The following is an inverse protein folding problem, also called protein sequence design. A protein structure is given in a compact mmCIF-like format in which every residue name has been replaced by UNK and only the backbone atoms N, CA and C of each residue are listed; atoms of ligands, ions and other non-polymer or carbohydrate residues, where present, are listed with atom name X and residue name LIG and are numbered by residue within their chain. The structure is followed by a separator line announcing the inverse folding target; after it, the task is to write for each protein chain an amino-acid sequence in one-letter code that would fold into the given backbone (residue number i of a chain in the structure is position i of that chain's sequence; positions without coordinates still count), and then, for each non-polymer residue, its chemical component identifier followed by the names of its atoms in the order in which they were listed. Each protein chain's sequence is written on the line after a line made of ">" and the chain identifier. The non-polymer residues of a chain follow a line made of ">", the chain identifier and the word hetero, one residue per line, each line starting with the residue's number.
data_IF_807375034311
#
_entry.id   IF_807375034311
#
_cell.length_a   1.000
_cell.length_b   1.000
_cell.length_c   1.000
_cell.angle_alpha   90.00
_cell.angle_beta   90.00
_cell.angle_gamma   90.00
#
_symmetry.space_group_name_H-M   'P 1'
#
loop_
_entity.id
_entity.type
_entity.pdbx_description
1 polymer ?
#
# COMPACT_ATOMS: atom_id res chain seq x y z
N UNK A 1 16.74 -10.08 15.33
CA UNK A 1 16.57 -11.29 14.51
C UNK A 1 17.73 -10.98 13.07
N UNK A 2 17.97 -11.67 12.74
CA UNK A 2 18.93 -11.45 11.39
C UNK A 2 17.66 -11.84 10.48
N UNK A 3 16.75 -11.11 9.76
CA UNK A 3 16.27 -11.79 8.33
C UNK A 3 16.85 -12.48 7.85
N UNK A 4 17.47 -13.63 7.40
CA UNK A 4 17.48 -14.31 6.50
C UNK A 4 17.00 -14.25 5.08
N UNK A 5 17.57 -13.19 4.29
CA UNK A 5 16.61 -13.30 2.75
C UNK A 5 17.20 -14.11 2.08
N UNK A 6 16.75 -15.30 1.16
CA UNK A 6 17.15 -15.61 0.29
C UNK A 6 17.54 -14.45 -0.63
N UNK A 7 18.80 -14.40 -1.67
CA UNK A 7 18.77 -13.15 -2.52
C UNK A 7 17.96 -13.37 -4.02
N UNK A 8 17.35 -14.39 -4.63
CA UNK A 8 16.91 -14.82 -5.14
C UNK A 8 15.20 -14.16 -5.13
N UNK A 9 14.88 -14.83 -4.09
CA UNK A 9 13.43 -14.20 -3.70
C UNK A 9 13.21 -12.79 -3.39
N UNK A 10 14.74 -12.36 -2.67
CA UNK A 10 14.77 -10.29 -2.49
C UNK A 10 14.56 -9.85 -3.79
N UNK A 11 15.02 -10.41 -5.04
CA UNK A 11 15.53 -9.57 -6.54
C UNK A 11 14.08 -10.00 -7.18
N UNK A 12 13.60 -11.33 -7.25
CA UNK A 12 11.98 -11.03 -7.52
C UNK A 12 11.48 -10.46 -6.40
N UNK A 13 10.89 -9.86 -5.41
CA UNK A 13 10.67 -9.43 -4.89
C UNK A 13 10.12 -7.58 -4.80
N UNK A 14 11.47 -7.24 -4.99
CA UNK A 14 11.54 -6.04 -5.15
C UNK A 14 11.28 -5.41 -6.82
N UNK A 15 11.66 -6.98 -7.92
CA UNK A 15 11.63 -6.14 -9.32
C UNK A 15 9.96 -6.34 -9.53
N UNK A 16 9.10 -7.25 -8.75
CA UNK A 16 7.80 -7.38 -8.60
C UNK A 16 7.35 -6.23 -7.87
N UNK A 17 7.52 -5.37 -6.88
CA UNK A 17 7.85 -4.36 -6.23
C UNK A 17 7.33 -3.21 -7.36
N UNK A 18 8.98 -3.10 -7.85
CA UNK A 18 9.09 -1.83 -9.10
C UNK A 18 7.76 -1.98 -10.23
N UNK A 19 7.68 -3.39 -10.61
CA UNK A 19 6.70 -3.67 -11.62
C UNK A 19 5.11 -3.30 -11.88
N UNK A 20 4.76 -3.55 -10.20
CA UNK A 20 3.49 -3.24 -9.31
C UNK A 20 3.40 -1.44 -9.41
N UNK A 21 4.60 -0.89 -8.95
CA UNK A 21 4.06 0.35 -8.75
C UNK A 21 4.06 1.08 -10.03
N UNK A 22 4.48 0.75 -11.12
CA UNK A 22 4.52 1.37 -12.51
C UNK A 22 3.68 0.77 -13.21
N UNK A 23 2.43 -0.16 -12.83
CA UNK A 23 1.50 -0.53 -13.16
C UNK A 23 0.40 0.63 -13.00
N UNK A 24 0.74 0.94 -11.62
CA UNK A 24 -0.38 1.59 -10.85
C UNK A 24 -0.04 3.70 -11.01
N UNK A 25 1.01 3.44 -11.47
CA UNK A 25 1.13 4.62 -11.97
C UNK A 25 0.80 5.05 -13.32
N UNK A 26 1.01 3.84 -14.22
CA UNK A 26 0.34 3.67 -15.75
C UNK A 26 -0.83 3.99 -15.55
N UNK A 27 -1.69 3.21 -14.94
CA UNK A 27 -3.54 3.78 -14.70
C UNK A 27 -3.76 4.62 -14.27
N UNK A 28 -3.18 5.43 -13.46
CA UNK A 28 -3.36 6.91 -12.67
C UNK A 28 -3.20 7.97 -13.99
N UNK A 29 -1.81 7.51 -14.75
CA UNK A 29 -1.81 8.59 -15.97
C UNK A 29 -2.94 7.95 -16.89
N UNK A 30 -3.32 7.31 -17.48
CA UNK A 30 -4.40 6.53 -18.56
C UNK A 30 -5.26 7.88 -17.85
N UNK A 31 -5.82 7.26 -16.59
CA UNK A 31 -6.95 8.30 -15.96
C UNK A 31 -6.94 9.69 -16.24
N UNK A 32 -5.94 9.98 -16.15
CA UNK A 32 -5.57 11.61 -15.62
C UNK A 32 -5.56 12.15 -17.71
N UNK A 33 -5.08 10.94 -18.47
CA UNK A 33 -5.25 11.61 -19.78
C UNK A 33 -6.43 11.58 -20.36
N UNK A 34 -7.47 10.62 -19.78
CA UNK A 34 -8.96 10.78 -20.50
C UNK A 34 -9.54 11.98 -19.81
N UNK A 35 -8.98 12.56 -18.52
CA UNK A 35 -9.66 13.27 -18.08
C UNK A 35 -9.06 14.45 -18.80
N UNK A 36 -7.98 15.00 -19.38
CA UNK A 36 -7.46 16.20 -20.43
C UNK A 36 -8.35 15.99 -21.63
N UNK A 37 -9.00 14.56 -22.37
CA UNK A 37 -9.39 14.82 -23.68
C UNK A 37 -10.63 15.16 -23.71
N UNK A 38 -11.19 14.61 -22.17
CA UNK A 38 -12.67 15.64 -22.08
C UNK A 38 -12.41 17.14 -21.81
N UNK A 39 -11.74 17.67 -21.02
CA UNK A 39 -11.20 19.12 -20.96
C UNK A 39 -10.85 19.39 -22.20
N UNK A 40 -10.66 19.02 -23.50
CA UNK A 40 -10.30 19.95 -24.62
C UNK A 40 -8.58 20.45 -24.14
N UNK A 41 -8.13 20.08 -23.19
CA UNK A 41 -6.84 20.02 -22.72
C UNK A 41 -5.19 19.48 -23.38
N UNK A 42 -5.63 18.74 -24.60
CA UNK A 42 -5.04 18.29 -25.34
C UNK A 42 -5.15 18.00 -26.99
N UNK A 43 -4.48 18.39 -27.87
CA UNK A 43 -4.50 18.24 -29.38
C UNK A 43 -4.24 16.48 -29.62
N UNK A 44 -5.38 16.51 -30.51
CA UNK A 44 -4.69 15.00 -31.51
C UNK A 44 -3.42 14.28 -31.45
N UNK A 45 -2.54 15.23 -31.86
CA UNK A 45 -1.25 14.27 -31.93
C UNK A 45 -0.80 14.27 -30.70
N UNK A 46 -0.79 15.06 -29.46
CA UNK A 46 -0.37 15.15 -28.05
C UNK A 46 -1.34 13.35 -27.39
N UNK A 47 -2.22 13.31 -27.90
CA UNK A 47 -3.57 12.03 -27.36
C UNK A 47 -2.60 10.80 -28.24
N UNK A 48 -2.05 10.97 -29.58
CA UNK A 48 -1.89 9.38 -30.22
C UNK A 48 -0.38 9.46 -29.63
N UNK A 49 0.48 10.48 -29.65
CA UNK A 49 1.97 10.01 -28.50
C UNK A 49 2.10 9.62 -27.24
N UNK A 50 0.36 10.25 -26.53
CA UNK A 50 0.93 9.57 -25.48
C UNK A 50 0.56 8.10 -25.04
N UNK A 51 -0.57 7.72 -26.12
CA UNK A 51 -1.56 6.76 -26.37
C UNK A 51 -0.05 5.50 -26.93
N UNK A 52 0.56 5.72 -27.62
CA UNK A 52 1.52 5.04 -27.94
C UNK A 52 2.35 5.06 -27.25
N UNK A 53 2.96 5.75 -26.55
CA UNK A 53 4.36 5.90 -24.85
C UNK A 53 3.46 5.17 -23.85
N UNK A 54 2.15 4.96 -23.61
CA UNK A 54 1.32 4.35 -22.62
C UNK A 54 1.06 2.68 -23.30
N UNK A 55 1.33 2.34 -24.90
CA UNK A 55 1.07 1.32 -25.10
C UNK A 55 2.50 0.61 -24.86
N UNK A 56 2.96 1.20 -25.67
CA UNK A 56 4.56 0.74 -25.27
C UNK A 56 5.10 0.34 -24.21
N UNK A 57 5.20 1.27 -23.07
CA UNK A 57 5.45 0.81 -21.64
C UNK A 57 4.55 -0.62 -21.20
N UNK A 58 3.50 -0.13 -21.48
CA UNK A 58 2.68 -1.88 -21.04
C UNK A 58 3.45 -2.48 -21.57
N UNK A 59 3.88 -2.85 -22.94
CA UNK A 59 4.22 -4.37 -23.69
C UNK A 59 5.76 -4.33 -22.89
N UNK A 60 6.59 -3.42 -22.93
CA UNK A 60 8.27 -3.84 -22.09
C UNK A 60 7.52 -4.39 -20.74
N UNK A 61 6.59 -3.90 -19.52
CA UNK A 61 6.38 -4.12 -18.27
C UNK A 61 5.63 -6.10 -18.86
N UNK A 62 4.85 -5.94 -20.06
CA UNK A 62 4.32 -7.74 -19.79
C UNK A 62 5.57 -8.47 -20.31
N UNK A 63 6.56 -8.19 -21.30
CA UNK A 63 7.51 -9.08 -22.05
C UNK A 63 8.77 -8.77 -20.37
N UNK A 64 8.88 -8.02 -19.64
CA UNK A 64 9.88 -8.31 -18.41
C UNK A 64 9.02 -9.11 -17.48
N UNK A 65 7.58 -9.21 -16.95
CA UNK A 65 7.31 -9.85 -16.16
C UNK A 65 7.33 -11.26 -16.29
N UNK A 66 7.23 -11.64 -17.80
CA UNK A 66 7.40 -12.79 -18.65
C UNK A 66 8.30 -13.52 -18.63
N UNK A 67 9.60 -12.70 -18.70
CA UNK A 67 10.87 -13.25 -18.80
C UNK A 67 11.25 -13.41 -17.68
N UNK A 68 10.87 -12.65 -16.29
CA UNK A 68 11.46 -12.96 -15.18
C UNK A 68 10.20 -14.02 -14.08
N UNK A 69 9.31 -14.52 -14.98
CA UNK A 69 8.19 -15.65 -13.93
C UNK A 69 7.73 -14.73 -12.96
N UNK A 70 7.74 -13.41 -13.13
CA UNK A 70 6.97 -12.54 -12.19
C UNK A 70 5.08 -12.35 -12.17
N UNK A 71 4.44 -12.66 -12.61
CA UNK A 71 3.14 -12.95 -13.19
C UNK A 71 2.45 -12.83 -11.47
N UNK A 72 2.29 -14.34 -10.98
CA UNK A 72 1.94 -14.38 -9.45
C UNK A 72 2.81 -13.89 -8.60
N UNK A 73 3.72 -13.13 -8.72
CA UNK A 73 4.83 -12.29 -7.89
C UNK A 73 4.66 -10.94 -7.84
N UNK A 74 3.98 -10.53 -8.73
CA UNK A 74 3.08 -9.02 -8.81
C UNK A 74 2.02 -9.02 -8.21
N UNK A 75 0.84 -9.73 -8.61
CA UNK A 75 -0.23 -10.22 -8.33
C UNK A 75 -0.32 -10.32 -6.65
N UNK A 76 0.59 -10.74 -6.14
CA UNK A 76 0.55 -11.29 -4.62
C UNK A 76 0.76 -10.40 -3.68
N UNK A 77 1.99 -9.20 -4.44
CA UNK A 77 2.53 -7.93 -4.12
C UNK A 77 1.04 -6.89 -3.37
N UNK A 78 0.34 -6.87 -4.96
CA UNK A 78 -0.75 -5.87 -4.94
C UNK A 78 -1.31 -6.59 -4.21
N UNK A 79 -2.32 -7.20 -3.89
CA UNK A 79 -3.05 -8.11 -3.00
C UNK A 79 -2.45 -8.11 -1.52
N UNK A 80 -1.22 -8.24 -1.21
CA UNK A 80 -1.02 -7.82 0.02
C UNK A 80 -0.68 -6.11 0.41
N UNK A 81 -0.82 -5.73 -0.20
CA UNK A 81 -0.44 -4.42 -0.19
C UNK A 81 -1.85 -3.51 0.12
N UNK A 82 -3.10 -4.32 -0.96
CA UNK A 82 -4.38 -4.26 -0.62
C UNK A 82 -5.02 -4.05 0.83
N UNK A 83 -4.61 -5.53 1.71
CA UNK A 83 -4.26 -5.79 2.81
C UNK A 83 -4.01 -4.86 3.87
N UNK A 84 -2.90 -4.26 3.71
CA UNK A 84 -2.43 -3.47 4.74
C UNK A 84 -2.65 -1.95 4.43
N UNK A 85 -3.34 -1.83 3.25
CA UNK A 85 -3.84 -0.52 2.49
C UNK A 85 -5.19 0.15 3.65
N UNK A 86 -5.98 -1.09 3.63
CA UNK A 86 -7.06 -1.85 4.10
C UNK A 86 -6.99 -1.08 5.42
N UNK A 87 -6.05 -1.86 6.43
CA UNK A 87 -5.64 -1.77 7.88
C UNK A 87 -5.42 -0.35 8.46
N UNK A 88 -4.75 0.69 7.15
CA UNK A 88 -4.05 1.85 7.47
C UNK A 88 -5.19 2.96 7.35
N UNK A 89 -6.17 2.36 5.90
CA UNK A 89 -7.25 3.45 5.56
C UNK A 89 -8.59 3.37 7.50
N UNK A 90 -8.51 2.40 7.93
CA UNK A 90 -9.32 2.02 8.86
C UNK A 90 -8.79 2.67 9.97
N UNK A 91 -7.48 2.79 10.51
CA UNK A 91 -6.67 3.54 11.30
C UNK A 91 -7.29 4.98 11.21
N UNK A 92 -6.98 5.49 9.96
CA UNK A 92 -7.18 6.74 9.38
C UNK A 92 -8.71 7.30 9.68
N UNK A 93 -9.48 6.68 9.46
CA UNK A 93 -11.17 6.92 9.23
C UNK A 93 -11.52 6.75 10.28
N UNK A 94 -11.28 6.27 11.23
CA UNK A 94 -11.75 5.86 12.58
C UNK A 94 -10.95 6.52 14.16
N UNK A 95 -11.04 7.74 13.99
CA UNK A 95 -10.42 8.73 14.95
C UNK A 95 -10.74 8.64 16.32
N UNK A 96 -11.89 7.34 17.03
CA UNK A 96 -12.36 7.29 17.61
C UNK A 96 -12.13 5.71 18.84
N UNK A 97 -11.46 4.86 17.97
CA UNK A 97 -10.94 3.87 18.87
C UNK A 97 -9.94 3.78 19.46
N UNK A 98 -9.08 5.03 19.22
CA UNK A 98 -8.00 5.82 20.20
C UNK A 98 -8.19 6.08 21.63
N UNK A 99 -9.83 6.11 21.94
CA UNK A 99 -9.94 6.12 23.54
C UNK A 99 -10.76 5.12 24.06
N UNK A 100 -10.31 4.12 23.72
CA UNK A 100 -11.19 2.76 24.06
C UNK A 100 -9.78 2.04 24.54
N UNK A 101 -8.52 2.15 23.91
CA UNK A 101 -7.77 1.58 24.18
C UNK A 101 -6.88 1.97 25.32
N UNK A 102 -6.98 3.44 25.84
CA UNK A 102 -6.25 4.30 27.02
C UNK A 102 -6.92 3.68 28.25
N UNK A 103 -7.83 3.37 27.92
CA UNK A 103 -9.42 3.04 29.23
C UNK A 103 -9.03 1.40 29.93
N UNK A 104 -8.44 0.61 28.91
CA UNK A 104 -7.92 -0.95 29.53
C UNK A 104 -6.43 -0.91 30.38
N UNK A 105 -5.63 -0.08 29.65
CA UNK A 105 -4.47 -0.04 30.63
C UNK A 105 -4.54 0.12 31.84
N UNK A 106 -5.56 1.57 32.05
CA UNK A 106 -5.62 1.98 33.50
C UNK A 106 -6.05 1.28 34.43
N UNK A 107 -7.24 0.35 33.89
CA UNK A 107 -7.70 -1.15 35.01
C UNK A 107 -7.34 -1.72 35.54
N UNK A 108 -6.07 -2.17 35.00
CA UNK A 108 -5.02 -3.44 35.68
C UNK A 108 -4.08 -2.99 36.66
N UNK A 109 -3.67 -1.19 36.60
CA UNK A 109 -2.75 -0.44 37.46
C UNK A 109 -3.28 -0.23 38.78
N UNK A 110 -4.53 -0.13 38.81
CA UNK A 110 -5.75 0.35 40.27
C UNK A 110 -5.58 -0.89 41.54
N UNK A 111 -4.88 -1.67 41.41
CA UNK A 111 -4.79 -2.39 42.51
C UNK A 111 -3.60 -2.55 43.39
N UNK A 112 -3.04 -1.74 44.38
CA UNK A 112 -2.64 -1.22 45.44
C UNK A 112 -2.91 -1.83 46.42
N UNK A 113 -2.47 -2.68 47.29
CA UNK A 113 -2.80 -3.56 48.76
C UNK A 113 -3.13 -1.98 49.45
N UNK A 114 -4.02 -2.57 50.06
CA UNK A 114 -4.25 -1.64 51.31
C UNK A 114 -3.87 -2.35 52.57
N UNK A 115 -2.34 -1.25 52.51
CA UNK A 115 -2.28 -1.60 54.06
C UNK A 115 -2.13 -0.57 55.23
N UNK A 116 -2.75 -0.27 55.91
CA UNK A 116 -2.71 0.87 56.96
C UNK A 116 -3.89 1.21 57.53
N UNK A 117 -4.64 0.63 59.01
CA UNK A 117 -4.84 0.89 59.99
C UNK A 117 -6.04 1.73 60.04
N UNK A 118 -7.44 1.65 60.28
CA UNK A 118 -8.27 2.06 61.22
C UNK A 118 -7.90 3.29 62.41
N UNK A 119 -8.49 4.21 62.15
CA UNK A 119 -9.21 5.03 63.47
C UNK A 119 -7.88 5.49 64.14
N UNK A 120 -7.67 7.10 64.08
CA UNK A 120 -7.92 8.14 65.06
C UNK A 120 -8.45 7.91 66.82
N UNK A 121 -7.25 8.17 67.14
CA UNK A 121 -8.11 8.90 68.54
C UNK A 121 -7.90 10.01 68.20
#
# INVERSE_FOLDING_TARGET
>A
MSINIDENNLKKGLLGLVIALVEIIQELLERKVINRIENGNLKYEEIERVGEALFDLKEALETIKKDNELEEAVDSVISGLDEVVRDAVERFMNPLLWVEEESDEQEQRGKVPLLGSQQRH
#
